data_IF_328170330094
#
_entry.id   IF_328170330094
#
_cell.length_a   1.000
_cell.length_b   1.000
_cell.length_c   1.000
_cell.angle_alpha   90.00
_cell.angle_beta   90.00
_cell.angle_gamma   90.00
#
_symmetry.space_group_name_H-M   'P 1'
#
loop_
_entity.id
_entity.type
_entity.pdbx_description
1 polymer ?
#
# COMPACT_ATOMS: atom_id res chain seq x y z
N UNK A 1 3.77 -30.70 -17.06
CA UNK A 1 3.40 -28.98 -17.19
C UNK A 1 4.32 -28.12 -16.59
N UNK A 2 4.39 -26.85 -17.57
CA UNK A 2 5.42 -26.00 -16.79
C UNK A 2 4.29 -25.37 -15.57
N UNK A 3 5.26 -25.79 -14.29
CA UNK A 3 4.98 -25.06 -13.36
C UNK A 3 4.73 -23.67 -13.14
N UNK A 4 3.71 -22.77 -13.25
CA UNK A 4 3.57 -20.94 -12.82
C UNK A 4 4.47 -20.80 -12.16
N UNK A 5 5.03 -20.26 -12.11
CA UNK A 5 6.35 -19.63 -11.19
C UNK A 5 5.00 -18.65 -10.46
N UNK A 6 5.31 -18.57 -8.61
CA UNK A 6 4.21 -17.94 -7.50
C UNK A 6 4.58 -16.64 -7.91
N UNK A 7 3.60 -15.91 -7.98
CA UNK A 7 3.03 -14.64 -8.48
C UNK A 7 4.02 -13.80 -7.26
N UNK A 8 4.84 -12.93 -7.45
CA UNK A 8 5.58 -12.47 -6.40
C UNK A 8 4.87 -11.52 -5.11
N UNK A 9 5.07 -11.24 -3.91
CA UNK A 9 4.00 -10.91 -3.00
C UNK A 9 4.91 -9.39 -2.60
N UNK A 10 4.01 -8.39 -2.48
CA UNK A 10 4.61 -6.86 -2.41
C UNK A 10 4.16 -6.40 -1.30
N UNK A 11 4.59 -6.39 -0.43
CA UNK A 11 3.98 -5.50 1.08
C UNK A 11 4.29 -4.13 1.17
N UNK A 12 3.04 -3.04 1.29
CA UNK A 12 3.25 -2.28 1.38
C UNK A 12 3.20 -1.60 2.75
N UNK A 13 3.63 -0.50 3.44
CA UNK A 13 3.08 -0.23 4.87
C UNK A 13 2.53 1.49 4.02
N UNK A 14 1.90 1.00 5.46
CA UNK A 14 0.53 2.75 5.34
C UNK A 14 1.21 3.99 5.91
N UNK A 15 1.73 4.20 6.97
CA UNK A 15 1.69 5.08 7.58
C UNK A 15 2.97 6.05 6.69
N UNK A 16 2.88 7.07 6.23
CA UNK A 16 3.93 7.66 5.03
C UNK A 16 4.55 7.66 4.21
N UNK A 17 3.51 6.09 4.03
CA UNK A 17 3.73 5.45 2.55
C UNK A 17 2.77 5.25 1.40
N UNK A 18 1.37 5.29 1.82
CA UNK A 18 0.36 5.52 1.25
C UNK A 18 -0.66 6.52 2.00
N UNK A 19 -0.52 6.86 3.09
CA UNK A 19 -1.21 8.30 4.00
C UNK A 19 -0.09 8.78 4.51
N UNK A 20 -0.61 10.33 4.94
CA UNK A 20 -0.24 11.44 5.34
C UNK A 20 -0.44 11.42 6.81
N UNK A 21 -0.12 10.60 7.06
CA UNK A 21 -0.78 10.71 8.68
C UNK A 21 0.11 11.13 9.87
N UNK A 22 1.11 11.31 9.41
CA UNK A 22 2.32 12.01 10.30
C UNK A 22 1.39 13.97 10.24
N UNK A 23 1.58 14.32 8.70
CA UNK A 23 1.04 15.73 8.37
C UNK A 23 -0.45 15.57 9.41
N UNK A 24 -1.05 15.23 9.47
CA UNK A 24 -2.27 15.42 10.23
C UNK A 24 -2.31 14.94 11.77
N UNK A 25 -1.46 13.74 12.07
CA UNK A 25 -1.10 14.03 13.74
C UNK A 25 -0.15 15.23 14.16
N UNK A 26 0.81 15.83 13.20
CA UNK A 26 1.11 17.06 13.85
C UNK A 26 0.04 18.73 13.76
N UNK A 27 -0.88 17.98 12.67
CA UNK A 27 -1.99 19.64 12.72
C UNK A 27 -2.80 19.54 13.95
N UNK A 28 -3.18 18.36 14.67
CA UNK A 28 -3.88 17.97 15.46
C UNK A 28 -3.17 18.11 16.65
N UNK A 29 -1.65 17.77 16.34
CA UNK A 29 -0.65 18.24 18.49
C UNK A 29 -0.70 19.70 18.25
N UNK A 30 -0.49 20.33 17.44
CA UNK A 30 -0.21 21.96 17.20
C UNK A 30 -1.40 22.43 17.72
N UNK A 31 -3.00 21.93 17.28
CA UNK A 31 -4.19 22.72 18.17
C UNK A 31 -4.45 22.15 19.30
N UNK A 32 -4.30 21.02 19.69
CA UNK A 32 -4.75 20.56 21.05
C UNK A 32 -3.73 20.92 22.31
N UNK A 33 -1.87 21.02 21.87
CA UNK A 33 -1.47 21.18 23.04
C UNK A 33 -0.34 22.83 22.71
N UNK A 34 -1.38 23.05 21.87
CA UNK A 34 -0.96 24.99 21.38
C UNK A 34 0.49 24.55 21.29
N UNK A 35 1.37 24.03 20.64
CA UNK A 35 2.77 23.50 19.96
C UNK A 35 2.73 23.96 18.41
N UNK A 36 3.95 24.22 17.78
CA UNK A 36 4.37 24.08 16.52
C UNK A 36 5.12 23.29 15.83
N UNK A 37 4.67 22.42 15.84
CA UNK A 37 5.38 21.33 15.35
C UNK A 37 5.67 21.79 13.70
N UNK A 38 6.72 21.28 12.68
CA UNK A 38 6.28 20.82 11.75
C UNK A 38 7.06 19.47 11.22
N UNK A 39 6.37 18.58 10.27
CA UNK A 39 6.94 17.19 9.55
C UNK A 39 8.40 16.95 9.71
N UNK A 40 9.10 18.00 9.57
CA UNK A 40 10.61 17.96 9.25
C UNK A 40 11.07 18.05 10.49
N UNK A 41 10.55 18.34 12.11
CA UNK A 41 11.01 18.04 13.53
C UNK A 41 11.17 16.88 13.70
N UNK A 42 10.29 16.14 12.94
CA UNK A 42 10.44 14.49 13.20
C UNK A 42 11.49 13.88 13.14
N UNK A 43 13.01 13.67 13.64
CA UNK A 43 14.22 13.31 13.23
C UNK A 43 14.01 11.50 13.40
N UNK A 44 13.17 11.05 13.99
CA UNK A 44 12.84 9.42 14.89
C UNK A 44 11.05 9.46 14.30
N UNK A 45 10.39 7.97 15.15
CA UNK A 45 9.54 7.83 14.46
C UNK A 45 9.33 7.46 16.06
N UNK A 46 9.97 8.29 17.34
CA UNK A 46 9.44 8.15 18.72
C UNK A 46 9.34 8.93 18.99
N UNK A 47 7.77 9.36 18.59
CA UNK A 47 7.32 10.58 18.60
C UNK A 47 7.42 11.28 20.30
N UNK A 48 7.58 10.54 21.60
CA UNK A 48 8.11 10.87 22.72
C UNK A 48 9.63 11.54 23.00
N UNK A 49 10.52 11.28 22.30
CA UNK A 49 11.79 12.32 22.04
C UNK A 49 11.42 14.16 20.70
N UNK A 50 10.25 14.30 20.42
CA UNK A 50 9.97 15.09 19.55
C UNK A 50 9.44 16.05 20.44
N UNK A 51 8.21 15.45 21.02
CA UNK A 51 7.39 15.87 22.03
C UNK A 51 7.24 16.12 23.48
N UNK A 52 8.74 15.72 23.58
CA UNK A 52 9.04 15.31 25.22
C UNK A 52 8.25 14.63 26.09
N UNK A 53 8.50 14.39 27.40
CA UNK A 53 7.48 13.35 27.78
C UNK A 53 7.94 11.74 28.34
N UNK A 54 6.91 11.14 28.59
CA UNK A 54 6.98 9.60 28.38
C UNK A 54 6.40 9.18 27.33
N UNK A 55 6.68 7.81 27.18
CA UNK A 55 6.67 6.58 25.95
C UNK A 55 4.61 6.65 25.87
N UNK A 56 4.52 6.49 27.68
CA UNK A 56 3.28 6.53 28.04
C UNK A 56 2.50 7.20 27.55
N UNK A 57 2.88 8.79 27.61
CA UNK A 57 2.16 9.90 27.71
C UNK A 57 2.48 10.10 25.62
N UNK A 58 3.07 9.69 24.96
CA UNK A 58 2.87 9.14 23.83
C UNK A 58 2.09 8.33 22.78
N UNK A 59 1.77 7.38 23.76
CA UNK A 59 0.77 6.31 23.69
C UNK A 59 -1.03 6.67 23.73
N UNK A 60 -1.37 7.40 24.93
CA UNK A 60 -2.27 7.91 25.43
C UNK A 60 -2.67 9.29 24.28
N UNK A 61 -1.66 10.09 23.58
CA UNK A 61 -1.67 11.12 22.31
C UNK A 61 -2.26 10.49 20.95
N UNK A 62 -1.40 9.24 20.82
CA UNK A 62 -1.84 8.66 19.53
C UNK A 62 -3.54 8.21 19.75
N UNK A 63 -3.62 7.34 21.10
CA UNK A 63 -5.23 7.50 21.09
C UNK A 63 -6.16 7.83 20.95
N UNK A 64 -6.14 9.18 21.51
CA UNK A 64 -6.61 10.45 21.17
C UNK A 64 -7.03 11.06 19.97
N UNK A 65 -5.68 10.93 19.23
CA UNK A 65 -5.63 11.34 18.18
C UNK A 65 -6.37 10.17 16.78
N UNK A 66 -6.15 9.16 16.98
CA UNK A 66 -7.44 8.58 16.34
C UNK A 66 -8.89 8.62 16.47
N UNK A 67 -8.84 9.06 17.87
CA UNK A 67 -10.61 9.35 18.14
C UNK A 67 -11.38 11.18 17.41
N UNK A 68 -9.88 11.85 17.32
CA UNK A 68 -9.69 12.73 16.49
C UNK A 68 -10.51 12.69 15.49
N UNK A 69 -11.60 13.79 15.05
CA UNK A 69 -11.87 14.15 13.43
C UNK A 69 -10.59 14.24 12.64
N UNK A 70 -9.46 14.73 13.11
CA UNK A 70 -8.13 14.84 12.31
C UNK A 70 -7.64 13.39 11.57
N UNK A 71 -7.97 12.18 12.49
CA UNK A 71 -7.79 10.63 11.98
C UNK A 71 -8.53 10.82 10.41
N UNK A 72 -9.99 11.18 10.91
CA UNK A 72 -10.30 10.61 9.74
C UNK A 72 -10.54 11.53 8.63
N UNK A 73 -9.83 12.65 8.74
CA UNK A 73 -9.27 13.37 7.23
C UNK A 73 -8.06 13.20 7.16
N UNK A 74 -6.89 12.36 7.28
CA UNK A 74 -5.82 11.62 6.62
C UNK A 74 -6.37 11.45 4.95
N UNK A 75 -5.17 11.92 4.41
CA UNK A 75 -4.77 12.54 3.32
C UNK A 75 -4.23 11.20 2.58
N UNK A 76 -4.65 10.28 1.06
CA UNK A 76 -3.56 9.71 0.60
C UNK A 76 -2.53 10.24 0.21
N UNK A 77 -1.23 9.65 -0.01
CA UNK A 77 -0.08 10.34 -1.00
C UNK A 77 -0.55 10.28 -2.02
N UNK A 78 -0.19 11.33 -2.63
CA UNK A 78 -0.24 12.15 -4.09
C UNK A 78 0.68 12.08 -5.40
N UNK A 79 1.73 11.10 -5.12
CA UNK A 79 2.44 11.06 -6.30
C UNK A 79 3.27 9.90 -6.84
N UNK A 80 1.76 9.46 -7.64
CA UNK A 80 1.46 8.29 -8.47
C UNK A 80 1.54 6.85 -7.61
N UNK A 81 1.05 7.15 -5.93
CA UNK A 81 0.87 5.40 -5.72
C UNK A 81 -0.45 4.78 -6.05
N UNK A 82 -1.46 5.29 -6.41
CA UNK A 82 -2.67 4.43 -7.12
C UNK A 82 -2.76 4.11 -8.18
N UNK A 83 -1.61 4.96 -8.86
CA UNK A 83 -1.16 4.52 -10.36
C UNK A 83 -0.15 3.67 -10.44
N UNK A 84 0.60 3.47 -9.61
CA UNK A 84 1.88 2.41 -9.78
C UNK A 84 1.10 1.21 -9.49
N UNK A 85 0.20 1.42 -7.84
CA UNK A 85 -0.44 -0.18 -7.40
C UNK A 85 -1.04 -0.74 -8.39
N UNK A 86 -1.86 -0.31 -9.00
CA UNK A 86 -2.88 -0.26 -10.07
C UNK A 86 -1.82 -0.82 -11.35
N UNK A 87 -0.63 -0.36 -11.32
CA UNK A 87 0.23 -0.91 -12.60
C UNK A 87 0.84 -2.25 -12.41
N UNK A 88 0.90 -2.20 -10.98
CA UNK A 88 1.74 -3.79 -10.08
C UNK A 88 0.59 -4.87 -10.20
N UNK A 89 -0.55 -4.81 -9.66
CA UNK A 89 -2.13 -5.37 -9.66
C UNK A 89 -1.67 -6.00 -11.22
N UNK A 90 -2.04 -5.11 -12.38
CA UNK A 90 -2.54 -5.79 -13.94
C UNK A 90 -1.33 -6.63 -14.28
N UNK A 91 -0.14 -6.44 -13.38
CA UNK A 91 1.12 -6.82 -13.84
C UNK A 91 1.07 -8.41 -12.66
N UNK A 92 0.18 -8.79 -12.28
CA UNK A 92 -0.16 -9.87 -11.42
C UNK A 92 0.78 -10.38 -10.59
N UNK A 93 1.36 -8.88 -9.94
CA UNK A 93 1.78 -9.05 -8.49
C UNK A 93 1.10 -9.31 -7.31
N UNK A 94 1.17 -9.74 -6.48
CA UNK A 94 0.32 -9.64 -5.24
C UNK A 94 0.31 -8.83 -4.01
N UNK A 95 -0.83 -7.92 -3.76
CA UNK A 95 -0.42 -6.58 -2.99
C UNK A 95 -0.88 -6.67 -1.95
N UNK A 96 -0.46 -6.36 -0.46
CA UNK A 96 -0.83 -6.81 0.79
C UNK A 96 -0.51 -5.16 1.52
N UNK A 97 -0.94 -4.84 2.68
CA UNK A 97 -0.67 -3.82 3.64
C UNK A 97 0.14 -4.54 5.46
N UNK A 98 1.43 -4.16 5.46
CA UNK A 98 1.89 -4.58 6.70
C UNK A 98 2.08 -3.07 7.29
N UNK A 99 0.93 -2.89 8.14
CA UNK A 99 1.52 -1.61 9.21
C UNK A 99 1.50 -1.77 10.83
N UNK A 100 2.22 -0.52 11.26
CA UNK A 100 2.49 -0.56 12.55
C UNK A 100 1.49 0.08 13.43
N UNK A 101 0.42 -0.07 12.89
CA UNK A 101 -0.72 0.16 13.47
C UNK A 101 -1.51 -1.03 14.07
N UNK A 102 -2.05 -0.64 15.27
CA UNK A 102 -3.08 -1.22 16.09
C UNK A 102 -3.99 -2.25 15.60
N UNK A 103 -4.56 -3.23 15.94
CA UNK A 103 -6.07 -4.17 14.95
C UNK A 103 -6.95 -3.34 15.68
N UNK A 104 -6.87 -2.88 16.88
CA UNK A 104 -8.80 -1.84 17.50
C UNK A 104 -8.91 -0.48 16.70
N UNK A 105 -7.91 -0.29 15.42
CA UNK A 105 -8.29 0.61 14.38
C UNK A 105 -8.42 0.15 12.85
N UNK A 106 -8.82 -1.11 13.16
CA UNK A 106 -8.44 -2.39 11.93
C UNK A 106 -10.17 -1.15 11.54
N UNK A 107 -10.90 -0.95 11.57
CA UNK A 107 -12.18 -0.62 10.80
C UNK A 107 -11.95 0.53 10.21
N UNK A 108 -11.39 2.03 11.19
CA UNK A 108 -10.94 3.06 10.50
C UNK A 108 -10.13 2.86 9.45
N UNK A 109 -8.85 1.91 9.19
CA UNK A 109 -8.07 1.96 8.50
C UNK A 109 -8.38 0.84 6.92
N UNK A 110 -9.23 0.49 7.13
CA UNK A 110 -10.19 -0.45 6.11
C UNK A 110 -10.81 0.44 5.75
N UNK A 111 -11.54 1.40 6.32
CA UNK A 111 -12.57 2.41 5.76
C UNK A 111 -11.70 3.33 4.47
N UNK A 112 -10.11 3.75 5.32
CA UNK A 112 -9.70 5.14 4.52
C UNK A 112 -9.15 3.77 3.32
N UNK A 113 -8.29 2.71 3.37
CA UNK A 113 -7.97 1.88 2.41
C UNK A 113 -9.11 1.82 0.69
N UNK A 114 -10.70 1.19 1.19
CA UNK A 114 -11.94 1.06 1.04
C UNK A 114 -11.50 2.27 -0.09
N UNK A 115 -11.76 3.71 0.41
CA UNK A 115 -12.04 5.08 -0.41
C UNK A 115 -11.01 5.67 -1.08
N UNK A 116 -9.74 4.83 -0.92
CA UNK A 116 -8.51 5.41 -1.36
C UNK A 116 -7.63 4.58 -2.65
N UNK A 117 -7.92 3.21 -2.51
CA UNK A 117 -7.08 2.02 -2.44
C UNK A 117 -7.98 0.80 -2.99
N UNK A 118 -9.32 1.48 -3.64
CA UNK A 118 -10.30 0.08 -3.85
C UNK A 118 -9.74 -1.10 -4.88
N UNK A 119 -10.36 -2.21 -3.73
CA UNK A 119 -9.60 -3.70 -4.78
C UNK A 119 -8.24 -3.21 -5.43
N UNK A 120 -7.69 -2.93 -4.65
CA UNK A 120 -6.12 -2.97 -4.78
C UNK A 120 -5.22 -4.16 -4.22
N UNK A 121 -5.67 -4.28 -2.65
CA UNK A 121 -4.94 -5.27 -1.81
C UNK A 121 -5.54 -6.02 -1.38
N UNK A 122 -5.11 -7.29 -0.97
CA UNK A 122 -5.66 -8.54 -0.96
C UNK A 122 -5.83 -8.72 0.54
N UNK A 123 -5.39 -8.06 1.60
CA UNK A 123 -5.34 -7.98 3.06
C UNK A 123 -4.18 -6.94 3.49
N UNK A 124 -4.63 -6.68 4.76
CA UNK A 124 -4.06 -5.80 5.77
C UNK A 124 -3.61 -6.62 7.00
N UNK A 125 -2.24 -6.54 7.06
CA UNK A 125 -1.70 -7.38 8.23
C UNK A 125 -1.33 -5.92 9.55
N UNK A 126 -1.29 -5.99 10.69
CA UNK A 126 -1.26 -5.04 11.68
C UNK A 126 -0.27 -5.86 12.82
N UNK A 127 1.09 -5.19 13.07
CA UNK A 127 2.02 -5.22 13.52
C UNK A 127 1.39 -5.21 14.97
N UNK A 128 0.49 -4.56 15.52
CA UNK A 128 0.34 -3.98 16.70
C UNK A 128 1.53 -3.44 17.51
N UNK A 129 2.25 -2.98 16.65
CA UNK A 129 3.81 -2.50 17.60
C UNK A 129 2.66 -0.91 18.57
N UNK A 130 3.82 -0.74 19.44
CA UNK A 130 3.04 0.57 20.33
C UNK A 130 2.35 0.37 21.85
N UNK A 131 1.87 -1.38 21.64
CA UNK A 131 0.64 -1.38 22.63
C UNK A 131 1.09 -1.64 24.12
N UNK A 132 -0.04 -1.07 24.95
CA UNK A 132 0.56 -0.59 26.19
C UNK A 132 0.12 -2.47 27.17
N UNK A 133 0.58 -2.52 28.46
CA UNK A 133 0.65 -3.64 29.40
C UNK A 133 -0.75 -4.22 29.16
N UNK A 134 -1.93 -3.28 29.30
CA UNK A 134 -3.18 -3.73 29.08
C UNK A 134 -3.59 -4.39 27.38
N UNK A 135 -3.49 -3.35 26.50
CA UNK A 135 -3.59 -3.82 24.94
C UNK A 135 -2.94 -5.35 24.58
N UNK A 136 -1.34 -5.16 25.43
CA UNK A 136 -0.69 -6.64 25.08
C UNK A 136 -1.67 -7.78 25.73
N UNK A 137 -2.47 -7.71 26.60
CA UNK A 137 -3.61 -9.22 27.09
C UNK A 137 -4.66 -9.91 25.71
N UNK A 138 -4.84 -8.64 24.76
CA UNK A 138 -6.01 -8.99 23.51
C UNK A 138 -5.56 -8.93 22.62
N UNK A 139 -4.00 -8.18 22.66
CA UNK A 139 -3.54 -7.87 21.03
C UNK A 139 -1.64 -8.52 20.69
N UNK A 140 -1.59 -9.38 19.77
CA UNK A 140 0.24 -9.81 19.57
C UNK A 140 0.84 -8.86 19.09
N UNK A 141 1.99 -8.20 19.62
CA UNK A 141 3.09 -7.15 18.58
C UNK A 141 3.62 -8.53 17.82
N UNK A 142 4.05 -7.61 16.59
CA UNK A 142 4.62 -9.07 15.52
C UNK A 142 5.49 -7.78 14.92
N UNK A 143 7.03 -7.79 14.58
CA UNK A 143 7.82 -7.02 13.72
C UNK A 143 7.14 -7.32 12.51
N UNK A 144 7.19 -6.24 11.44
CA UNK A 144 7.11 -6.51 10.19
C UNK A 144 7.87 -7.49 9.44
N UNK A 145 9.42 -7.78 10.14
CA UNK A 145 10.42 -8.99 9.20
C UNK A 145 9.58 -10.37 9.49
N UNK A 146 9.12 -10.52 10.70
CA UNK A 146 8.38 -11.92 11.40
C UNK A 146 6.93 -11.72 10.16
N UNK A 147 6.07 -11.13 10.46
CA UNK A 147 5.05 -11.25 8.91
C UNK A 147 5.11 -11.15 7.85
N UNK A 148 6.83 -10.39 7.58
CA UNK A 148 7.52 -10.57 5.91
C UNK A 148 7.29 -11.94 5.57
N UNK A 149 8.35 -13.06 6.88
CA UNK A 149 8.71 -14.17 6.77
C UNK A 149 7.81 -15.19 6.62
N UNK A 150 6.50 -14.98 7.62
CA UNK A 150 5.79 -15.53 7.65
C UNK A 150 4.77 -15.88 6.22
N UNK A 151 4.73 -14.58 5.59
CA UNK A 151 3.51 -14.32 4.67
C UNK A 151 4.31 -14.47 3.17
N UNK A 152 5.71 -15.19 3.29
CA UNK A 152 7.09 -14.71 1.99
C UNK A 152 6.52 -13.46 1.28
N UNK A 153 6.98 -12.48 1.68
CA UNK A 153 7.24 -11.03 1.07
C UNK A 153 8.44 -11.14 0.29
N UNK A 154 8.28 -10.82 -1.16
CA UNK A 154 9.26 -10.75 -1.54
C UNK A 154 9.75 -8.96 -2.24
N UNK A 155 8.94 -8.39 -1.70
CA UNK A 155 9.03 -6.67 -1.84
C UNK A 155 8.49 -6.01 -0.86
N UNK A 156 9.02 -5.13 0.10
CA UNK A 156 8.78 -4.82 1.12
C UNK A 156 8.88 -2.87 0.85
N UNK A 157 7.86 -2.06 0.85
CA UNK A 157 8.18 -0.53 0.82
C UNK A 157 7.11 -0.12 1.84
N UNK A 158 8.24 0.69 2.54
CA UNK A 158 8.42 1.12 3.72
C UNK A 158 9.09 2.02 4.07
N UNK A 159 8.68 3.43 5.11
CA UNK A 159 9.53 4.58 5.32
C UNK A 159 10.37 4.58 6.37
N UNK A 160 9.93 3.72 7.21
CA UNK A 160 10.75 3.50 8.09
C UNK A 160 12.17 2.50 8.05
N UNK A 161 13.51 3.56 8.19
CA UNK A 161 14.13 2.86 8.58
C UNK A 161 15.18 1.48 9.12
N UNK A 162 14.61 1.66 10.40
CA UNK A 162 14.60 0.62 11.55
C UNK A 162 13.35 -0.55 11.30
N UNK A 163 12.25 -0.40 10.12
CA UNK A 163 11.45 -1.52 9.76
C UNK A 163 12.34 -2.31 8.63
N UNK A 164 13.19 -1.64 7.54
CA UNK A 164 13.97 -1.57 6.54
C UNK A 164 15.06 -2.47 6.68
N UNK A 165 15.45 -2.00 8.05
CA UNK A 165 16.96 -2.76 8.39
C UNK A 165 16.44 -3.91 9.46
N UNK A 166 15.78 -3.93 9.87
CA UNK A 166 14.80 -5.29 10.37
C UNK A 166 15.14 -6.26 9.19
N UNK A 167 14.09 -6.19 8.27
CA UNK A 167 14.13 -6.49 7.05
C UNK A 167 15.41 -7.14 6.78
N UNK A 168 16.33 -7.00 6.28
CA UNK A 168 17.73 -7.47 5.92
C UNK A 168 17.63 -8.24 5.69
N UNK A 169 18.09 -9.13 6.99
CA UNK A 169 17.65 -10.55 7.44
C UNK A 169 17.32 -11.52 6.17
N UNK A 170 16.35 -11.26 5.38
CA UNK A 170 15.43 -12.07 4.87
C UNK A 170 15.87 -11.68 3.28
N UNK A 171 15.57 -12.97 2.52
CA UNK A 171 15.87 -12.56 0.98
C UNK A 171 14.99 -11.96 -0.02
N UNK A 172 14.54 -10.85 0.60
CA UNK A 172 13.40 -9.75 -0.35
C UNK A 172 14.27 -8.56 -0.61
N UNK A 173 13.38 -7.91 -1.42
CA UNK A 173 14.01 -6.17 -2.16
C UNK A 173 13.35 -5.44 -1.08
N UNK A 174 13.86 -4.32 -0.71
CA UNK A 174 13.54 -3.63 0.46
C UNK A 174 13.26 -1.73 -0.43
N UNK A 175 12.23 -1.42 -0.37
CA UNK A 175 12.30 -0.03 -1.22
C UNK A 175 12.05 1.03 -0.09
N UNK A 176 12.86 1.77 0.57
CA UNK A 176 12.92 2.59 1.50
C UNK A 176 12.51 3.66 1.07
N UNK A 177 11.28 4.04 1.38
CA UNK A 177 10.42 5.57 1.14
C UNK A 177 10.49 6.55 1.71
N UNK A 178 11.00 7.62 0.69
CA UNK A 178 11.37 8.68 1.30
C UNK A 178 10.75 9.90 0.38
N UNK A 179 9.44 10.68 0.66
CA UNK A 179 8.56 11.18 0.44
C UNK A 179 9.64 12.69 0.05
N UNK A 180 9.85 12.70 -1.21
CA UNK A 180 10.55 13.84 -1.90
C UNK A 180 11.81 13.98 -1.13
N UNK A 181 12.76 13.12 -0.04
CA UNK A 181 13.61 13.76 0.51
C UNK A 181 13.58 14.27 1.74
N UNK A 182 11.79 14.58 2.24
CA UNK A 182 11.49 14.56 3.42
C UNK A 182 11.61 14.31 4.96
N UNK A 183 11.41 12.59 4.92
CA UNK A 183 11.77 11.59 5.82
C UNK A 183 13.04 11.66 6.43
N UNK A 184 13.07 12.81 7.50
CA UNK A 184 14.70 12.76 8.64
C UNK A 184 15.26 11.64 8.83
N UNK A 185 13.86 11.23 9.62
CA UNK A 185 14.13 9.93 10.66
C UNK A 185 14.99 8.55 9.58
N UNK A 186 14.56 8.19 8.13
CA UNK A 186 15.78 7.63 7.07
C UNK A 186 16.69 8.00 6.61
N UNK A 187 16.96 8.85 6.96
CA UNK A 187 18.35 9.89 6.36
C UNK A 187 19.73 9.59 7.08
N UNK A 188 19.93 8.13 7.03
CA UNK A 188 21.02 7.29 7.44
C UNK A 188 21.99 6.37 6.44
N UNK A 189 23.08 6.09 6.73
CA UNK A 189 24.59 5.09 5.26
C UNK A 189 22.90 3.95 5.76
N UNK A 190 22.93 3.44 4.30
CA UNK A 190 22.17 2.36 3.66
C UNK A 190 22.70 1.22 3.24
N UNK A 191 22.51 -0.03 3.91
CA UNK A 191 23.32 -1.09 3.62
C UNK A 191 23.12 -1.26 2.41
N UNK A 192 23.43 -2.07 1.22
CA UNK A 192 23.52 -2.27 -0.12
C UNK A 192 21.73 -2.72 -0.76
N UNK A 193 21.53 -3.85 0.16
CA UNK A 193 19.98 -4.19 -0.03
C UNK A 193 18.63 -3.29 -0.05
N UNK A 194 18.89 -2.20 0.58
CA UNK A 194 18.13 -1.14 0.80
C UNK A 194 18.42 -0.17 -0.46
N UNK A 195 17.23 0.00 -1.14
CA UNK A 195 17.82 1.23 -2.37
C UNK A 195 16.17 2.39 -1.80
N UNK A 196 16.54 3.30 -1.62
CA UNK A 196 15.67 4.72 -1.46
C UNK A 196 15.34 4.85 -2.47
N UNK A 197 13.88 5.23 -2.27
CA UNK A 197 12.92 6.15 -3.55
C UNK A 197 12.10 6.97 -2.60
N UNK A 198 12.18 8.12 -3.64
CA UNK A 198 11.93 8.99 -3.44
C UNK A 198 10.30 10.20 -3.85
N UNK A 199 9.48 8.39 -4.33
CA UNK A 199 8.31 9.07 -4.95
C UNK A 199 7.78 7.73 -5.74
N UNK A 200 6.85 7.50 -5.87
CA UNK A 200 6.10 6.34 -6.03
C UNK A 200 6.55 6.26 -7.66
N UNK A 201 6.78 7.27 -8.38
CA UNK A 201 7.43 6.76 -9.82
C UNK A 201 8.82 6.16 -10.00
N UNK A 202 9.27 6.55 -8.95
CA UNK A 202 11.13 5.84 -8.40
C UNK A 202 10.29 4.89 -8.21
N UNK A 203 9.26 3.97 -7.60
CA UNK A 203 9.03 2.44 -7.44
C UNK A 203 8.89 1.70 -8.34
N UNK A 204 7.96 2.37 -9.10
CA UNK A 204 7.55 1.77 -10.93
C UNK A 204 8.64 1.55 -11.46
N UNK A 205 9.79 2.06 -11.07
CA UNK A 205 10.91 1.70 -12.41
C UNK A 205 11.69 0.98 -11.74
N UNK A 206 11.20 0.05 -10.33
CA UNK A 206 11.58 -1.02 -9.77
C UNK A 206 11.56 -1.83 -10.12
N UNK A 207 10.23 -2.32 -11.11
CA UNK A 207 9.37 -2.45 -11.87
C UNK A 207 9.27 -3.15 -13.04
N UNK A 208 10.61 -3.28 -14.42
CA UNK A 208 10.39 -3.06 -15.40
C UNK A 208 9.73 -3.37 -15.67
N UNK A 209 9.16 -3.73 -17.30
CA UNK A 209 8.18 -4.42 -17.87
C UNK A 209 9.29 -5.57 -18.62
N UNK A 210 8.98 -6.66 -18.57
CA UNK A 210 9.39 -8.02 -19.27
C UNK A 210 9.95 -7.02 -20.90
N UNK A 211 11.20 -7.74 -21.18
CA UNK A 211 11.70 -7.32 -22.40
C UNK A 211 10.22 -7.94 -23.14
N UNK A 212 9.65 -7.34 -24.89
CA UNK A 212 8.98 -7.82 -25.34
C UNK A 212 9.90 -9.03 -25.63
N UNK A 213 9.05 -10.04 -26.04
CA UNK A 213 10.22 -11.40 -26.62
C UNK A 213 9.53 -10.93 -28.52
N UNK A 214 9.04 -9.83 -28.82
CA UNK A 214 8.63 -9.27 -30.08
C UNK A 214 9.86 -8.00 -29.84
N UNK A 215 10.69 -7.89 -29.21
CA UNK A 215 11.59 -6.57 -29.51
C UNK A 215 13.23 -7.04 -30.43
N UNK A 216 13.54 -8.28 -30.79
CA UNK A 216 14.05 -8.58 -32.01
C UNK A 216 13.37 -8.74 -33.37
N UNK A 217 11.68 -9.15 -33.12
CA UNK A 217 11.43 -9.17 -34.19
C UNK A 217 11.63 -8.44 -35.54
N UNK A 218 12.08 -8.33 -36.44
CA UNK A 218 12.22 -7.13 -37.21
C UNK A 218 11.03 -7.83 -38.75
N UNK A 219 9.82 -6.98 -38.76
CA UNK A 219 9.28 -7.44 -39.66
C UNK A 219 9.63 -6.45 -41.06
N UNK A 220 9.86 -7.65 -41.94
CA UNK A 220 10.26 -7.57 -43.43
C UNK A 220 8.59 -6.85 -44.10
N UNK A 221 8.84 -5.57 -44.42
CA UNK A 221 7.14 -5.41 -45.57
C UNK A 221 7.26 -5.48 -46.66
N UNK A 222 8.28 -6.27 -47.25
CA UNK A 222 8.96 -6.31 -48.86
C UNK A 222 7.94 -7.57 -49.66
N UNK A 223 7.32 -7.68 -49.80
CA UNK A 223 6.78 -8.73 -50.85
C UNK A 223 5.09 -9.00 -51.21
N UNK A 224 3.91 -7.84 -50.96
CA UNK A 224 2.67 -7.75 -51.22
C UNK A 224 2.18 -6.93 -51.94
N UNK A 225 2.78 -5.57 -52.64
CA UNK A 225 2.69 -5.09 -52.77
C UNK A 225 2.78 -4.49 -54.70
N UNK A 226 2.60 -6.11 -55.35
CA UNK A 226 2.42 -6.60 -57.07
C UNK A 226 1.25 -6.38 -57.44
N UNK A 227 0.09 -7.19 -56.65
CA UNK A 227 -0.93 -7.90 -57.14
C UNK A 227 -2.46 -7.27 -56.83
N UNK A 228 -2.20 -6.35 -55.65
CA UNK A 228 -3.86 -5.97 -55.05
C UNK A 228 -4.30 -4.67 -56.00
N UNK A 229 -3.55 -4.02 -56.43
CA UNK A 229 -4.59 -2.84 -57.26
C UNK A 229 -4.59 -2.79 -58.41
N UNK A 230 -5.90 -3.57 -58.88
CA UNK A 230 -6.80 -3.14 -59.83
C UNK A 230 -8.08 -4.43 -59.13
N UNK A 231 -8.80 -4.04 -59.26
CA UNK A 231 -10.67 -4.23 -58.62
C UNK A 231 -9.85 -4.22 -57.20
N UNK A 232 -11.05 -3.38 -56.40
CA UNK A 232 -11.89 -3.39 -55.95
C UNK A 232 -12.36 -2.15 -56.01
N UNK A 233 -13.21 -1.39 -56.23
CA UNK A 233 -14.45 -0.16 -56.04
C UNK A 233 -14.80 -0.68 -55.06
N UNK A 234 -15.44 0.44 -54.02
CA UNK A 234 -16.62 0.34 -53.19
C UNK A 234 -17.13 -0.04 -52.05
N UNK A 235 -17.08 -0.46 -50.90
CA UNK A 235 -18.31 0.12 -49.87
C UNK A 235 -18.04 0.46 -48.69
N UNK A 236 -18.30 1.90 -47.81
CA UNK A 236 -18.55 1.89 -47.08
C UNK A 236 -18.86 1.06 -45.92
N UNK A 237 -18.09 0.55 -44.97
CA UNK A 237 -18.93 -0.10 -43.61
C UNK A 237 -19.81 0.97 -42.94
N UNK A 238 -21.04 0.93 -42.75
CA UNK A 238 -21.65 1.57 -41.64
C UNK A 238 -22.20 0.32 -40.70
N UNK A 239 -21.31 1.68 -39.25
CA UNK A 239 -21.62 0.43 -38.09
C UNK A 239 -23.38 0.29 -37.30
N UNK A 240 -23.54 -0.29 -37.05
CA UNK A 240 -25.10 -0.97 -36.49
C UNK A 240 -24.39 -1.18 -35.30
N UNK A 241 -25.37 -0.28 -34.54
CA UNK A 241 -25.71 -0.01 -33.03
C UNK A 241 -26.54 -1.35 -32.78
N UNK A 242 -26.43 -2.34 -32.26
CA UNK A 242 -27.43 -3.07 -31.33
C UNK A 242 -27.75 -2.95 -30.28
N UNK A 243 -28.91 -2.34 -29.35
CA UNK A 243 -29.77 -2.31 -28.18
C UNK A 243 -29.47 -3.47 -27.89
N UNK A 244 -29.31 -3.83 -26.38
CA UNK A 244 -29.57 -4.99 -25.55
C UNK A 244 -30.46 -4.21 -24.67
N UNK A 245 -31.78 -5.22 -24.16
CA UNK A 245 -32.74 -4.55 -23.66
C UNK A 245 -32.60 -5.07 -22.26
N UNK A 246 -32.96 -3.98 -20.94
CA UNK A 246 -33.40 -5.04 -19.76
C UNK A 246 -33.93 -6.19 -19.26
N UNK A 247 -33.84 -6.77 -18.89
CA UNK A 247 -34.41 -7.73 -18.03
C UNK A 247 -34.39 -7.64 -16.27
N UNK A 248 -35.56 -7.78 -15.63
CA UNK A 248 -35.55 -7.42 -14.60
C UNK A 248 -35.94 -9.07 -13.77
N UNK A 249 -35.56 -9.44 -12.55
CA UNK A 249 -35.54 -10.25 -11.44
C UNK A 249 -35.56 -10.14 -10.45
N UNK A 250 -36.89 -10.14 -9.34
CA UNK A 250 -36.79 -9.81 -8.53
C UNK A 250 -36.08 -10.64 -7.15
N UNK A 251 -36.21 -9.96 -5.65
CA UNK A 251 -35.49 -10.98 -4.62
C UNK A 251 -35.97 -12.39 -4.05
N UNK A 252 -35.84 -12.45 -2.97
CA UNK A 252 -36.05 -12.75 -1.69
C UNK A 252 -34.97 -12.53 -0.69
N UNK A 253 -35.31 -11.80 0.23
CA UNK A 253 -35.02 -12.47 1.49
C UNK A 253 -34.12 -13.37 2.36
N UNK A 254 -33.14 -13.50 2.77
CA UNK A 254 -32.64 -14.21 3.79
C UNK A 254 -31.54 -13.77 4.88
N UNK A 255 -31.75 -13.20 6.15
CA UNK A 255 -31.23 -12.97 7.48
C UNK A 255 -29.77 -13.02 7.31
N UNK A 256 -29.36 -11.52 7.97
CA UNK A 256 -28.29 -11.21 8.32
C UNK A 256 -28.19 -11.84 9.80
N UNK A 257 -27.19 -12.72 10.05
CA UNK A 257 -26.73 -13.88 11.00
C UNK A 257 -25.71 -12.70 11.64
N UNK A 258 -25.98 -11.52 12.72
CA UNK A 258 -24.81 -11.57 13.57
C UNK A 258 -23.45 -12.63 13.89
N UNK A 259 -22.42 -12.57 13.05
CA UNK A 259 -21.65 -13.64 13.51
C UNK A 259 -20.23 -12.46 14.16
N UNK A 260 -20.69 -12.50 15.48
CA UNK A 260 -19.13 -12.04 16.63
C UNK A 260 -18.29 -12.99 16.24
N UNK A 261 -17.47 -12.33 15.35
CA UNK A 261 -15.82 -12.71 15.68
C UNK A 261 -15.53 -13.02 16.51
N UNK A 262 -14.83 -14.03 17.12
CA UNK A 262 -13.89 -13.76 18.17
C UNK A 262 -12.51 -13.55 17.79
N UNK A 263 -11.74 -12.16 17.63
CA UNK A 263 -10.53 -11.75 16.95
C UNK A 263 -9.67 -12.20 17.87
N UNK A 264 -9.40 -13.53 17.85
CA UNK A 264 -8.11 -13.89 18.85
C UNK A 264 -6.90 -14.95 17.71
N UNK A 265 -6.84 -14.71 16.52
CA UNK A 265 -5.41 -14.94 16.17
C UNK A 265 -4.79 -15.11 14.87
N UNK A 266 -4.95 -14.23 14.28
CA UNK A 266 -4.50 -13.44 13.05
C UNK A 266 -4.42 -11.80 12.78
N UNK A 267 -3.52 -11.28 13.35
CA UNK A 267 -2.98 -10.09 13.35
C UNK A 267 -3.15 -9.65 11.25
N UNK A 268 -4.45 -10.04 10.47
CA UNK A 268 -4.69 -10.16 8.99
C UNK A 268 -6.16 -9.59 9.76
N UNK A 269 -6.62 -8.98 8.11
CA UNK A 269 -7.70 -8.50 8.01
C UNK A 269 -7.72 -8.36 6.62
N UNK A 270 -8.82 -9.01 5.94
CA UNK A 270 -9.38 -9.04 4.19
C UNK A 270 -9.71 -8.07 4.12
N UNK A 271 -9.52 -7.30 2.86
CA UNK A 271 -10.37 -6.19 2.28
C UNK A 271 -10.47 -6.39 0.71
#
# INVERSE_FOLDING_TARGET
MPTREARKLIAVDLDQTLCQTLDSLVEWHNDTYCTNFGVTDFHTLDYWKVWGGTREETYRKIREFYDSSYFDRIKPVKDFALEALKMLKKRHFQLVIITSRQQFIAEKTKKFIDRHYPGIFESIYFCNLYLTEREKLEYISKSKSLICQEIGVDVLIDDSLEHALDCTRLNMNILLYDRQGKYTWNHHDLPPRINRVFNWKQVMAQFPKPSSPLKHCIYSFDDYNIYFNQQYRHTYFQYETIEVEEESDDEPHGDENELSYHFIRDNSVYV
#
